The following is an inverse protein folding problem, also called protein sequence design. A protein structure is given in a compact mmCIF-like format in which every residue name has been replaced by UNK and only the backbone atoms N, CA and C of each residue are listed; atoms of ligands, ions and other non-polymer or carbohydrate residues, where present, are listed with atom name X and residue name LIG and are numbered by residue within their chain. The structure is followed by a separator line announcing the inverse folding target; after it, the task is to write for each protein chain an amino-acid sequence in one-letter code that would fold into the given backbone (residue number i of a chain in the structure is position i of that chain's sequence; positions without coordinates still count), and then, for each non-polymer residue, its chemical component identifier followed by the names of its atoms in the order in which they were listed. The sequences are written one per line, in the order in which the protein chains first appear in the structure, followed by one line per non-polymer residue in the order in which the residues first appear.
data_IF_097281942749
#
_entry.id   IF_097281942749
#
_cell.length_a   1.000
_cell.length_b   1.000
_cell.length_c   1.000
_cell.angle_alpha   90.00
_cell.angle_beta   90.00
_cell.angle_gamma   90.00
#
_symmetry.space_group_name_H-M   'P 1'
#
loop_
_entity.id
_entity.type
_entity.pdbx_description
1 polymer ?
#
# COMPACT_ATOMS: atom_id res chain seq x y z
N UNK A 1 2.73 -15.16 -8.78
CA UNK A 1 2.42 -15.76 -7.31
C UNK A 1 1.34 -16.67 -7.63
N UNK A 2 0.00 -15.87 -8.30
CA UNK A 2 -0.81 -17.13 -8.09
C UNK A 2 -1.00 -18.31 -8.63
N UNK A 3 0.03 -18.03 -10.22
CA UNK A 3 0.22 -19.57 -11.01
C UNK A 3 1.17 -20.23 -10.18
N UNK A 4 2.36 -19.71 -9.77
CA UNK A 4 2.86 -20.60 -8.91
C UNK A 4 2.11 -21.36 -7.26
N UNK A 5 1.45 -20.41 -7.09
CA UNK A 5 0.73 -21.34 -5.90
C UNK A 5 -0.18 -22.55 -6.34
N UNK A 6 -0.79 -22.12 -7.46
CA UNK A 6 -1.76 -23.13 -7.96
C UNK A 6 -0.81 -24.42 -8.49
N UNK A 7 0.36 -24.25 -8.95
CA UNK A 7 1.29 -25.07 -9.23
C UNK A 7 1.76 -25.65 -8.27
N UNK A 8 2.10 -25.53 -6.75
CA UNK A 8 2.23 -26.18 -5.87
C UNK A 8 1.49 -26.44 -5.01
N UNK A 9 0.29 -26.43 -5.05
CA UNK A 9 -1.31 -26.66 -4.56
C UNK A 9 -1.69 -27.91 -4.82
N UNK A 10 -1.35 -28.05 -6.67
CA UNK A 10 -1.81 -29.30 -7.64
C UNK A 10 -0.64 -30.42 -6.55
N UNK A 11 0.55 -29.97 -6.94
CA UNK A 11 1.88 -30.59 -6.58
C UNK A 11 1.78 -31.37 -5.26
N UNK A 12 1.42 -30.44 -4.05
CA UNK A 12 0.77 -31.11 -2.71
C UNK A 12 -0.07 -32.39 -2.57
N UNK A 13 -1.14 -31.96 -3.82
CA UNK A 13 -2.68 -33.01 -3.78
C UNK A 13 -1.84 -34.30 -4.84
N UNK A 14 -1.11 -34.01 -5.38
CA UNK A 14 -0.26 -35.17 -6.22
C UNK A 14 -0.05 -35.92 -5.14
N UNK A 15 0.75 -35.38 -4.39
CA UNK A 15 2.14 -36.50 -3.43
C UNK A 15 1.25 -36.73 -2.64
N UNK A 16 -0.15 -36.47 -2.29
CA UNK A 16 -1.00 -36.85 -0.87
C UNK A 16 -1.56 -37.82 -1.72
N UNK A 17 -2.05 -38.13 -2.85
CA UNK A 17 -3.33 -39.10 -3.80
C UNK A 17 -1.72 -40.40 -3.38
N UNK A 18 -0.74 -40.26 -3.87
CA UNK A 18 0.63 -40.76 -3.85
C UNK A 18 0.96 -41.83 -2.58
N UNK A 19 0.78 -40.94 -1.63
CA UNK A 19 1.16 -41.58 -0.03
C UNK A 19 -0.04 -42.72 -0.05
N UNK A 20 -1.02 -42.62 -0.49
CA UNK A 20 -2.33 -43.21 -0.19
C UNK A 20 -1.69 -44.66 -0.91
N UNK A 21 -1.07 -44.60 -2.09
CA UNK A 21 -0.49 -45.82 -3.17
C UNK A 21 0.96 -46.40 -2.50
N UNK A 22 1.45 -46.06 -1.33
CA UNK A 22 2.49 -46.43 -0.87
C UNK A 22 4.08 -45.97 -1.02
N UNK A 23 3.65 -44.58 -1.11
CA UNK A 23 5.09 -43.64 -1.10
C UNK A 23 5.06 -43.03 0.18
N UNK A 24 6.43 -43.33 0.78
CA UNK A 24 6.82 -43.10 2.27
C UNK A 24 6.09 -41.61 2.36
N UNK A 25 6.84 -40.62 1.57
CA UNK A 25 6.90 -39.03 2.25
C UNK A 25 5.84 -38.24 1.21
N UNK A 26 5.52 -37.36 2.02
CA UNK A 26 4.66 -35.83 0.97
C UNK A 26 5.38 -35.11 0.45
N UNK A 27 6.55 -35.09 0.50
CA UNK A 27 7.91 -34.60 0.00
C UNK A 27 8.61 -35.26 -0.40
N UNK A 28 9.60 -35.62 -1.98
CA UNK A 28 10.29 -35.61 -2.23
C UNK A 28 12.34 -35.78 -2.04
N UNK A 29 11.98 -33.86 -2.17
CA UNK A 29 13.07 -33.29 -1.89
C UNK A 29 13.06 -31.79 -0.66
N UNK A 30 14.57 -31.59 -0.47
CA UNK A 30 13.56 -30.48 0.54
C UNK A 30 13.77 -29.24 -0.25
N UNK A 31 12.98 -28.74 -1.88
CA UNK A 31 12.77 -27.98 -2.47
C UNK A 31 11.17 -28.40 -2.20
N UNK A 32 10.49 -29.45 -2.11
CA UNK A 32 9.02 -29.99 -1.86
C UNK A 32 8.48 -29.59 -0.44
N UNK A 33 9.83 -29.66 -0.04
CA UNK A 33 9.66 -29.30 1.82
C UNK A 33 9.07 -27.65 2.14
N UNK A 34 10.03 -27.36 1.67
CA UNK A 34 9.83 -25.80 1.48
C UNK A 34 8.83 -25.11 1.16
N UNK A 35 8.41 -26.06 -0.06
CA UNK A 35 7.43 -25.37 -0.84
C UNK A 35 6.04 -25.52 0.03
N UNK A 36 6.00 -26.89 0.57
CA UNK A 36 4.66 -27.27 1.44
C UNK A 36 4.82 -26.56 2.92
N UNK A 37 6.26 -25.99 3.53
CA UNK A 37 6.17 -25.26 4.56
C UNK A 37 5.91 -24.11 4.12
N UNK A 38 5.80 -23.55 2.94
CA UNK A 38 5.51 -22.07 2.68
C UNK A 38 4.33 -21.55 2.56
N UNK A 39 3.62 -22.93 1.52
CA UNK A 39 1.90 -23.18 1.46
C UNK A 39 1.32 -22.95 2.80
N UNK A 40 1.72 -23.99 3.79
CA UNK A 40 1.23 -23.92 5.58
C UNK A 40 1.22 -22.19 6.24
N UNK A 41 2.69 -21.58 5.99
CA UNK A 41 2.92 -20.59 6.29
C UNK A 41 1.78 -19.65 5.81
N UNK A 42 1.44 -19.41 4.47
CA UNK A 42 0.32 -18.39 3.80
C UNK A 42 -0.74 -19.29 4.96
N UNK A 43 -1.55 -20.21 4.28
CA UNK A 43 -3.07 -20.90 4.65
C UNK A 43 -3.36 -20.66 5.87
N UNK A 44 -2.06 -21.04 7.24
CA UNK A 44 -2.60 -21.34 8.34
C UNK A 44 -2.63 -19.78 8.85
N UNK A 45 -1.94 -18.68 8.77
CA UNK A 45 -2.05 -17.29 8.59
C UNK A 45 -3.48 -16.93 8.65
N UNK A 46 -3.82 -17.49 7.10
CA UNK A 46 -4.82 -16.94 6.76
C UNK A 46 -5.71 -17.11 7.34
N UNK A 47 -5.96 -18.61 7.83
CA UNK A 47 -7.22 -19.24 8.46
C UNK A 47 -7.24 -18.77 9.31
N UNK A 48 -6.39 -18.54 10.49
CA UNK A 48 -6.46 -18.10 11.73
C UNK A 48 -6.69 -16.56 12.07
N UNK A 49 -5.88 -16.20 11.07
CA UNK A 49 -6.66 -14.39 11.01
C UNK A 49 -8.23 -14.16 11.03
N UNK A 50 -8.58 -15.18 10.17
CA UNK A 50 -10.41 -15.46 9.63
C UNK A 50 -11.90 -16.07 11.08
N UNK A 51 -10.66 -16.93 11.64
CA UNK A 51 -11.08 -18.25 12.43
C UNK A 51 -11.23 -17.28 14.03
N UNK A 52 -10.27 -16.43 14.37
CA UNK A 52 -10.10 -15.97 15.32
C UNK A 52 -10.73 -14.15 15.54
N UNK A 53 -10.94 -14.51 14.36
CA UNK A 53 -11.87 -12.95 14.31
C UNK A 53 -10.60 -11.55 14.29
N UNK A 54 -9.57 -11.61 14.13
CA UNK A 54 -8.28 -10.99 14.64
C UNK A 54 -8.38 -9.73 13.51
N UNK A 55 -8.22 -8.52 15.07
CA UNK A 55 -8.23 -7.48 14.08
C UNK A 55 -6.81 -7.00 13.77
N UNK A 56 -6.99 -7.25 12.44
CA UNK A 56 -5.82 -6.31 11.73
C UNK A 56 -5.84 -5.10 10.89
N UNK A 57 -4.64 -4.32 11.68
CA UNK A 57 -4.30 -3.22 10.98
C UNK A 57 -4.04 -3.00 9.59
N UNK A 58 -4.27 -1.93 8.57
CA UNK A 58 -4.47 -1.76 7.49
C UNK A 58 -3.09 -1.99 7.28
N UNK A 59 -2.96 -3.00 5.89
CA UNK A 59 -1.54 -2.93 5.17
C UNK A 59 -1.00 -4.38 5.25
N UNK A 60 0.13 -4.59 5.55
CA UNK A 60 0.95 -5.66 5.23
C UNK A 60 1.62 -5.91 6.56
N UNK A 61 1.69 -4.90 7.60
CA UNK A 61 2.29 -4.48 8.63
C UNK A 61 2.15 -5.95 9.72
N UNK A 62 1.48 -6.44 9.70
CA UNK A 62 0.83 -7.29 10.50
C UNK A 62 1.32 -8.47 9.89
N UNK A 63 1.09 -8.87 8.80
CA UNK A 63 1.39 -10.23 8.07
C UNK A 63 2.62 -10.50 6.83
N UNK A 64 3.51 -9.58 7.84
CA UNK A 64 4.83 -9.18 6.82
C UNK A 64 5.63 -10.41 6.84
N UNK A 65 5.90 -11.68 7.71
CA UNK A 65 6.13 -12.67 8.41
C UNK A 65 5.77 -13.66 6.92
N UNK A 66 4.69 -13.82 6.08
CA UNK A 66 4.25 -14.83 5.23
C UNK A 66 4.71 -14.17 3.81
N UNK A 67 5.15 -12.91 3.62
CA UNK A 67 6.28 -12.16 2.25
C UNK A 67 7.19 -13.82 1.68
N UNK A 68 7.82 -13.55 3.04
CA UNK A 68 9.40 -14.46 1.86
C UNK A 68 8.66 -15.74 1.70
N UNK A 69 7.63 -16.34 2.05
CA UNK A 69 6.65 -17.59 1.64
C UNK A 69 6.18 -16.83 0.24
N UNK A 70 5.89 -16.16 0.45
CA UNK A 70 5.06 -15.46 -1.17
C UNK A 70 6.17 -15.48 -1.96
N UNK A 71 7.26 -14.87 -2.16
CA UNK A 71 8.64 -14.66 -2.96
C UNK A 71 8.72 -16.14 -3.45
N UNK A 72 9.27 -16.58 -2.40
CA UNK A 72 9.34 -18.32 -2.50
C UNK A 72 8.87 -19.20 -3.03
N UNK A 73 7.24 -19.51 -3.43
CA UNK A 73 6.77 -19.73 -3.98
C UNK A 73 6.55 -19.19 -6.02
N UNK A 74 6.74 -17.36 -6.04
CA UNK A 74 7.11 -16.50 -6.89
C UNK A 74 8.25 -16.97 -7.56
N UNK A 75 9.15 -16.94 -6.76
CA UNK A 75 10.52 -17.69 -8.16
C UNK A 75 10.41 -19.10 -8.20
N UNK A 76 9.90 -19.75 -7.51
CA UNK A 76 9.05 -21.27 -8.19
C UNK A 76 9.04 -21.43 -9.14
N UNK A 77 7.67 -20.80 -8.98
CA UNK A 77 7.27 -20.24 -10.41
C UNK A 77 8.15 -20.05 -11.91
N UNK A 78 8.87 -19.02 -11.60
CA UNK A 78 9.66 -18.77 -12.65
C UNK A 78 11.00 -19.06 -12.96
N UNK A 79 11.03 -20.51 -11.80
CA UNK A 79 12.31 -21.48 -12.51
C UNK A 79 11.28 -22.38 -13.12
N UNK A 80 10.05 -23.06 -13.04
CA UNK A 80 9.55 -23.60 -13.31
C UNK A 80 9.36 -23.38 -14.85
N UNK A 81 8.61 -21.88 -15.32
CA UNK A 81 8.61 -21.84 -16.71
C UNK A 81 9.77 -21.58 -17.03
N UNK A 82 10.86 -20.92 -17.11
CA UNK A 82 12.69 -20.55 -17.36
C UNK A 82 12.55 -22.12 -17.94
N UNK A 83 12.49 -23.22 -16.97
CA UNK A 83 13.02 -24.12 -17.47
C UNK A 83 12.31 -25.25 -19.19
N UNK A 84 11.10 -24.44 -18.98
CA UNK A 84 10.18 -24.73 -19.99
C UNK A 84 10.04 -23.88 -21.39
N UNK A 85 10.54 -23.11 -21.56
CA UNK A 85 10.38 -21.94 -22.55
C UNK A 85 12.11 -21.82 -22.83
N UNK A 86 11.83 -22.11 -24.50
CA UNK A 86 13.04 -21.83 -25.35
C UNK A 86 13.70 -20.72 -25.26
N UNK A 87 12.74 -19.79 -25.25
CA UNK A 87 13.03 -18.26 -25.22
C UNK A 87 13.85 -17.89 -23.57
N UNK A 88 14.88 -17.99 -22.99
CA UNK A 88 15.31 -17.43 -22.10
C UNK A 88 15.26 -16.56 -21.86
N UNK A 89 15.79 -15.78 -22.95
CA UNK A 89 16.44 -14.49 -22.73
C UNK A 89 15.19 -13.35 -22.86
N UNK A 90 13.87 -13.94 -23.24
CA UNK A 90 12.91 -13.19 -23.30
C UNK A 90 12.52 -13.38 -21.61
N UNK A 91 12.25 -14.31 -20.75
CA UNK A 91 12.20 -14.43 -19.70
C UNK A 91 13.59 -13.00 -18.67
N UNK A 92 14.33 -13.29 -18.92
CA UNK A 92 15.39 -12.49 -18.35
C UNK A 92 14.92 -11.09 -18.61
N UNK A 93 14.59 -10.35 -20.25
CA UNK A 93 14.32 -9.23 -20.14
C UNK A 93 13.39 -8.77 -19.64
N UNK A 94 12.46 -9.50 -19.45
CA UNK A 94 11.18 -9.23 -18.91
C UNK A 94 11.28 -8.75 -17.20
N UNK A 95 12.14 -9.54 -17.04
CA UNK A 95 12.60 -9.68 -15.14
C UNK A 95 13.20 -8.11 -15.03
N UNK A 96 14.14 -7.87 -15.79
CA UNK A 96 14.65 -6.89 -16.01
C UNK A 96 14.30 -5.58 -16.63
N UNK A 97 13.49 -5.35 -16.96
CA UNK A 97 12.34 -4.06 -17.50
C UNK A 97 11.04 -3.93 -16.24
N UNK A 98 10.96 -5.06 -15.47
CA UNK A 98 9.96 -4.86 -14.69
C UNK A 98 10.83 -4.37 -13.37
N UNK A 99 12.33 -4.79 -13.18
CA UNK A 99 13.13 -3.68 -12.17
C UNK A 99 13.12 -2.58 -12.37
N UNK A 100 13.77 -2.12 -13.74
CA UNK A 100 14.02 -0.38 -14.39
C UNK A 100 12.86 -0.11 -14.33
N UNK A 101 11.58 -0.68 -14.32
CA UNK A 101 10.04 0.26 -14.00
C UNK A 101 9.73 0.49 -12.75
N UNK A 102 10.65 -0.32 -11.28
CA UNK A 102 9.72 -0.32 -10.44
C UNK A 102 10.88 0.40 -9.47
N UNK A 103 12.29 0.71 -10.25
CA UNK A 103 13.06 1.91 -10.06
C UNK A 103 12.91 2.86 -10.15
N UNK A 104 12.65 3.48 -11.66
CA UNK A 104 12.06 4.21 -12.14
C UNK A 104 10.86 5.10 -11.22
N UNK A 105 10.00 4.19 -11.06
CA UNK A 105 8.50 4.63 -10.12
C UNK A 105 9.07 4.83 -9.08
N UNK A 106 9.80 4.28 -8.08
CA UNK A 106 10.46 4.74 -6.89
C UNK A 106 11.10 5.83 -7.06
N UNK A 107 12.17 6.37 -7.75
CA UNK A 107 12.55 8.13 -7.73
C UNK A 107 11.55 8.42 -8.24
N UNK A 108 10.79 8.69 -9.17
CA UNK A 108 9.66 9.63 -9.84
C UNK A 108 8.29 9.91 -8.15
N UNK A 109 8.19 8.91 -7.43
CA UNK A 109 7.12 8.92 -6.32
C UNK A 109 7.55 9.17 -5.21
N UNK A 110 9.27 9.57 -4.96
CA UNK A 110 9.73 9.72 -3.95
C UNK A 110 9.50 11.51 -3.22
N UNK A 111 8.90 11.23 -1.83
CA UNK A 111 8.90 9.70 -0.76
C UNK A 111 7.68 9.51 -0.86
N UNK A 112 6.82 9.37 -1.41
CA UNK A 112 5.88 8.32 -1.24
C UNK A 112 5.34 7.35 -1.80
N UNK A 113 6.55 6.51 -1.96
CA UNK A 113 6.93 5.20 -2.66
C UNK A 113 5.60 3.72 -1.66
N UNK A 114 5.47 4.34 -0.38
CA UNK A 114 4.80 3.48 0.67
C UNK A 114 3.08 3.27 0.31
N UNK A 115 2.80 4.45 -1.06
CA UNK A 115 1.40 4.42 -1.38
C UNK A 115 1.63 3.93 -2.93
N UNK A 116 2.19 2.86 -3.00
CA UNK A 116 2.11 2.22 -4.13
C UNK A 116 0.86 0.80 -4.65
N UNK A 117 0.33 1.32 -5.43
CA UNK A 117 -0.86 0.55 -6.01
C UNK A 117 -0.64 -0.33 -7.03
N UNK A 118 -0.74 -1.69 -7.10
CA UNK A 118 -0.26 -1.91 -8.55
C UNK A 118 -1.55 -1.73 -9.48
N UNK A 119 -1.07 -1.51 -10.64
CA UNK A 119 -1.86 -1.23 -12.09
C UNK A 119 -3.49 -1.53 -12.17
N UNK A 120 -3.27 -2.86 -11.40
CA UNK A 120 -4.42 -4.33 -11.96
C UNK A 120 -5.56 -3.29 -11.19
N UNK A 121 -5.23 -2.36 -9.97
CA UNK A 121 -6.27 -1.61 -9.19
C UNK A 121 -7.18 -0.62 -9.74
N UNK A 122 -7.94 -0.63 -10.19
CA UNK A 122 -8.66 0.66 -10.47
C UNK A 122 -8.68 1.45 -10.03
N UNK A 123 -8.72 2.67 -11.10
CA UNK A 123 -8.79 4.30 -9.99
C UNK A 123 -9.74 4.17 -9.16
N UNK A 124 -11.13 4.23 -9.83
CA UNK A 124 -12.10 4.11 -8.50
C UNK A 124 -12.74 3.20 -7.67
N UNK A 125 -11.17 1.82 -6.79
CA UNK A 125 -11.28 1.15 -6.40
C UNK A 125 -10.33 1.87 -5.07
N UNK A 126 -8.99 2.47 -5.89
CA UNK A 126 -8.14 3.40 -4.54
C UNK A 126 -8.70 3.55 -3.73
N UNK A 127 -9.96 4.39 -3.88
CA UNK A 127 -10.78 5.29 -2.68
C UNK A 127 -11.34 4.24 -1.43
N UNK A 128 -11.26 3.07 -1.70
CA UNK A 128 -11.30 1.54 -0.14
C UNK A 128 -10.00 1.70 0.00
N UNK A 129 -8.36 1.73 0.01
CA UNK A 129 -7.50 2.07 0.64
C UNK A 129 -7.36 2.82 1.35
N UNK A 130 -6.41 3.08 2.37
CA UNK A 130 -5.76 4.53 3.41
C UNK A 130 -4.64 4.87 2.75
N UNK A 131 -4.93 6.10 2.37
CA UNK A 131 -3.33 6.30 1.33
C UNK A 131 -2.82 7.43 2.95
N UNK A 132 -1.65 7.68 2.16
CA UNK A 132 -1.22 8.58 3.35
C UNK A 132 -1.26 8.67 4.54
N UNK A 133 -1.22 7.08 5.45
CA UNK A 133 -1.40 6.45 6.66
C UNK A 133 -0.67 7.29 7.88
N UNK A 134 0.79 7.41 7.09
CA UNK A 134 1.79 8.12 7.95
C UNK A 134 1.73 9.72 7.76
N UNK A 135 0.81 10.54 6.82
CA UNK A 135 0.88 11.77 6.75
C UNK A 135 1.99 12.68 6.72
N UNK A 136 2.75 12.06 5.29
CA UNK A 136 4.53 12.17 4.93
C UNK A 136 3.89 13.57 4.35
N UNK A 137 2.57 13.32 3.45
CA UNK A 137 2.34 15.23 2.58
C UNK A 137 1.64 16.23 3.51
N UNK A 138 1.80 16.07 4.86
CA UNK A 138 1.14 17.13 5.83
C UNK A 138 1.84 18.11 5.68
N UNK A 139 3.61 17.83 5.77
CA UNK A 139 4.19 19.27 5.66
C UNK A 139 4.45 20.19 4.45
N UNK A 140 4.33 18.81 3.19
CA UNK A 140 4.34 19.95 2.20
C UNK A 140 3.18 20.73 1.77
N UNK A 141 1.83 19.86 2.04
CA UNK A 141 1.00 20.89 2.33
C UNK A 141 0.53 21.84 3.06
N UNK A 142 0.82 22.16 4.30
CA UNK A 142 1.32 23.66 5.37
C UNK A 142 2.41 24.41 5.04
N UNK A 143 3.10 23.79 3.83
CA UNK A 143 4.05 24.78 3.21
C UNK A 143 3.60 25.31 2.24
N UNK A 144 2.69 24.46 1.57
CA UNK A 144 1.60 25.93 0.22
C UNK A 144 0.66 26.30 0.45
N UNK A 145 0.21 25.77 1.89
CA UNK A 145 -1.05 26.99 2.35
C UNK A 145 -0.18 28.71 3.01
N UNK A 146 1.18 28.32 3.32
CA UNK A 146 1.96 29.24 3.76
C UNK A 146 1.89 30.23 2.31
N UNK A 147 1.82 30.07 1.08
CA UNK A 147 2.46 29.80 0.45
C UNK A 147 1.29 30.65 -0.74
N UNK A 148 0.67 30.16 -0.56
CA UNK A 148 -1.41 30.62 -1.04
C UNK A 148 -2.12 32.12 -0.43
N UNK A 149 -1.34 32.14 0.78
CA UNK A 149 -2.05 32.24 2.12
C UNK A 149 -1.14 33.69 2.25
N UNK A 150 -1.38 35.12 1.96
CA UNK A 150 -0.83 36.37 2.79
C UNK A 150 -1.12 36.65 3.97
N UNK A 151 -1.94 36.28 4.78
CA UNK A 151 -2.60 36.48 6.16
C UNK A 151 -1.59 36.23 7.17
N UNK A 152 -1.53 36.93 8.08
CA UNK A 152 -0.26 37.00 8.78
C UNK A 152 -0.65 35.87 10.09
N UNK A 153 -2.14 35.76 9.97
CA UNK A 153 -2.63 34.45 10.58
C UNK A 153 -3.38 33.35 9.71
N UNK A 154 -2.96 32.09 9.33
CA UNK A 154 -3.78 31.38 9.06
C UNK A 154 -4.81 30.35 9.97
N UNK A 155 -5.77 30.27 9.50
CA UNK A 155 -6.80 29.04 10.64
C UNK A 155 -7.09 28.23 9.26
N UNK A 156 -6.36 26.74 10.17
CA UNK A 156 -6.62 25.36 9.44
C UNK A 156 -7.33 24.77 10.41
N UNK A 157 -8.35 23.93 9.63
CA UNK A 157 -9.00 22.92 10.05
C UNK A 157 -8.62 21.26 9.79
N UNK A 158 -8.33 20.48 10.56
CA UNK A 158 -7.59 19.43 9.97
C UNK A 158 -9.21 18.60 9.95
N UNK A 159 -9.35 17.70 8.98
CA UNK A 159 -10.15 17.26 8.58
C UNK A 159 -9.58 15.34 8.87
N UNK A 160 -8.50 14.66 9.28
CA UNK A 160 -7.84 13.59 9.16
C UNK A 160 -7.47 13.50 10.67
N UNK A 161 -6.96 12.36 10.72
CA UNK A 161 -6.77 11.67 11.96
C UNK A 161 -5.45 12.32 12.64
N UNK A 162 -4.76 12.38 11.29
CA UNK A 162 -3.25 12.65 11.60
C UNK A 162 -2.87 14.03 11.94
N UNK A 163 -1.31 13.53 12.74
CA UNK A 163 -1.38 14.84 13.66
C UNK A 163 0.12 15.83 12.52
N UNK A 164 -1.22 17.03 12.09
CA UNK A 164 -0.60 18.13 11.52
C UNK A 164 0.10 18.65 12.33
N UNK A 165 -0.17 19.00 13.55
CA UNK A 165 0.97 19.74 14.43
C UNK A 165 1.88 18.98 14.54
N UNK A 166 2.22 17.94 14.18
CA UNK A 166 3.75 17.60 14.05
C UNK A 166 4.63 17.74 13.37
N UNK A 167 3.78 17.89 12.12
CA UNK A 167 3.91 18.58 10.31
C UNK A 167 4.58 20.15 10.63
N UNK A 168 3.48 20.75 11.55
CA UNK A 168 4.03 22.02 11.24
C UNK A 168 4.99 22.10 12.90
N UNK A 169 5.28 21.38 13.49
CA UNK A 169 6.57 21.81 14.49
C UNK A 169 8.35 21.49 13.48
N UNK A 170 8.06 21.12 12.13
CA UNK A 170 9.12 20.63 11.45
C UNK A 170 9.10 21.70 10.47
N UNK A 171 8.14 23.00 10.49
CA UNK A 171 8.19 24.14 9.60
C UNK A 171 9.62 25.09 10.46
N UNK A 172 9.59 26.32 9.50
CA UNK A 172 10.27 27.53 9.98
C UNK A 172 9.47 28.41 11.29
N UNK A 173 10.34 28.91 12.26
CA UNK A 173 9.71 29.39 12.70
C UNK A 173 8.47 30.67 12.14
N UNK A 174 8.98 31.43 11.21
CA UNK A 174 8.23 32.32 10.76
C UNK A 174 7.31 31.82 10.35
N UNK A 175 6.83 30.41 9.63
CA UNK A 175 5.62 29.99 9.21
C UNK A 175 4.94 29.21 9.82
N UNK A 176 5.58 28.34 11.12
CA UNK A 176 4.85 28.05 12.15
C UNK A 176 3.87 29.17 13.03
N UNK A 177 4.40 30.19 13.15
CA UNK A 177 3.77 31.20 14.32
C UNK A 177 2.77 31.87 13.15
N UNK A 178 2.07 31.39 11.98
CA UNK A 178 1.28 32.15 10.87
C UNK A 178 0.40 30.84 11.46
N UNK A 179 0.56 29.61 11.24
CA UNK A 179 -0.62 28.56 10.98
C UNK A 179 -0.84 28.50 12.65
N UNK A 180 -2.39 28.48 12.83
CA UNK A 180 -3.13 28.02 13.66
C UNK A 180 -4.37 27.17 13.40
N UNK A 181 -4.49 26.17 14.14
CA UNK A 181 -5.35 25.17 13.78
C UNK A 181 -6.67 25.17 14.58
N UNK A 182 -7.63 24.71 14.30
CA UNK A 182 -9.16 25.49 14.47
C UNK A 182 -10.04 24.20 14.78
N UNK A 183 -10.66 23.94 15.94
CA UNK A 183 -11.93 22.64 15.86
C UNK A 183 -13.12 23.46 15.26
N UNK A 184 -13.68 24.64 14.97
CA UNK A 184 -14.75 24.27 14.21
C UNK A 184 -14.39 25.13 12.73
N UNK A 185 -14.94 24.53 11.70
CA UNK A 185 -14.81 24.22 10.43
C UNK A 185 -14.84 25.87 9.86
N UNK A 186 -16.22 26.34 10.13
CA UNK A 186 -16.77 27.72 9.99
C UNK A 186 -15.79 28.37 10.24
N UNK A 187 -14.67 28.65 10.97
CA UNK A 187 -13.75 29.73 10.98
C UNK A 187 -12.60 29.71 10.45
N UNK A 188 -12.19 28.04 9.45
CA UNK A 188 -11.36 27.98 8.95
C UNK A 188 -10.94 28.21 7.71
N UNK A 189 -9.89 29.00 7.54
CA UNK A 189 -9.41 29.81 5.92
C UNK A 189 -9.17 28.24 5.45
N UNK A 190 -8.66 27.32 5.80
CA UNK A 190 -8.03 26.08 4.71
C UNK A 190 -9.02 25.18 5.48
N UNK A 191 -9.51 24.14 4.68
CA UNK A 191 -9.32 22.57 4.90
C UNK A 191 -8.44 21.79 5.01
N UNK A 192 -8.12 20.75 5.25
CA UNK A 192 -6.89 20.00 5.25
C UNK A 192 -7.29 18.50 5.26
N UNK A 193 -6.81 17.63 4.34
CA UNK A 193 -7.15 16.13 4.99
C UNK A 193 -5.69 15.64 4.26
N UNK A 194 -5.73 14.19 4.65
CA UNK A 194 -4.69 13.65 4.12
C UNK A 194 -4.98 12.12 3.59
N UNK A 195 -6.36 12.01 3.46
CA UNK A 195 -7.25 11.08 3.11
C UNK A 195 -6.96 9.58 3.82
N UNK A 196 -6.48 9.77 5.04
CA UNK A 196 -6.11 8.55 5.66
C UNK A 196 -7.83 8.16 6.24
N UNK A 197 -8.88 8.46 6.60
CA UNK A 197 -10.14 7.93 6.73
C UNK A 197 -11.32 8.41 5.45
N UNK A 198 -11.44 7.90 4.44
CA UNK A 198 -12.15 8.15 3.47
C UNK A 198 -13.59 8.22 3.65
N UNK A 199 -13.99 7.07 4.51
CA UNK A 199 -15.40 7.30 5.08
C UNK A 199 -16.21 8.52 5.10
N UNK A 200 -15.34 9.57 6.33
CA UNK A 200 -16.05 10.59 6.55
C UNK A 200 -15.85 11.27 4.74
N UNK A 201 -15.26 11.20 4.06
CA UNK A 201 -15.26 12.18 2.92
C UNK A 201 -16.51 12.11 2.36
N UNK A 202 -17.08 10.84 2.18
CA UNK A 202 -18.45 10.33 1.35
C UNK A 202 -19.52 11.24 2.52
N UNK A 203 -19.46 10.71 3.75
CA UNK A 203 -20.38 11.97 4.58
C UNK A 203 -20.67 13.50 4.67
N UNK A 204 -19.27 14.10 3.92
CA UNK A 204 -18.94 15.55 3.89
C UNK A 204 -19.00 16.10 2.49
N UNK A 205 -19.55 15.17 1.85
CA UNK A 205 -19.59 15.95 -0.08
C UNK A 205 -19.25 17.31 -0.48
N UNK A 206 -19.44 17.74 0.15
CA UNK A 206 -19.99 19.48 0.37
C UNK A 206 -18.95 20.33 0.57
N UNK A 207 -17.46 19.40 1.03
CA UNK A 207 -16.46 19.83 0.95
C UNK A 207 -15.29 19.45 0.20
N UNK A 208 -15.02 18.40 -0.29
CA UNK A 208 -14.75 17.14 -0.72
C UNK A 208 -15.24 16.60 -2.42
N UNK A 209 -15.18 17.12 -3.47
CA UNK A 209 -15.89 17.25 -4.62
C UNK A 209 -14.91 16.54 -5.35
N UNK A 210 -14.97 15.61 -6.12
CA UNK A 210 -14.42 15.19 -6.89
C UNK A 210 -12.69 14.57 -6.92
N UNK A 211 -12.49 14.02 -5.73
CA UNK A 211 -11.05 13.73 -5.40
C UNK A 211 -10.64 12.37 -5.73
N UNK A 212 -9.56 12.39 -6.31
CA UNK A 212 -9.07 11.25 -6.65
C UNK A 212 -7.72 11.16 -6.29
N UNK A 213 -7.84 9.64 -5.93
CA UNK A 213 -6.88 9.12 -4.71
C UNK A 213 -4.78 9.21 -5.59
N UNK A 214 -4.87 8.83 -7.01
CA UNK A 214 -3.39 8.84 -7.40
C UNK A 214 -2.50 10.11 -7.44
N UNK A 215 -3.05 10.82 -7.51
CA UNK A 215 -1.97 12.66 -7.32
C UNK A 215 -2.75 12.75 -5.93
N UNK A 216 -2.07 12.29 -4.48
CA UNK A 216 -1.76 13.04 -3.09
C UNK A 216 -1.63 14.33 -3.21
N UNK A 217 -0.01 14.22 -3.86
CA UNK A 217 0.63 15.66 -3.47
C UNK A 217 -0.41 16.83 -4.54
N UNK A 218 -1.11 16.77 -5.92
CA UNK A 218 -1.66 17.76 -6.33
C UNK A 218 -2.73 17.81 -5.73
N UNK A 219 -3.95 17.08 -5.73
CA UNK A 219 -4.93 16.55 -5.10
C UNK A 219 -4.99 17.02 -3.82
N UNK A 220 -4.11 17.07 -2.82
CA UNK A 220 -4.22 17.83 -1.24
C UNK A 220 -4.09 19.48 -1.32
N UNK A 221 -3.70 19.89 -2.51
CA UNK A 221 -3.25 21.05 -2.52
C UNK A 221 -4.03 22.01 -3.59
N UNK A 222 -4.76 21.29 -4.77
CA UNK A 222 -5.95 21.86 -5.63
C UNK A 222 -7.23 21.58 -4.93
N UNK A 223 -7.71 20.89 -3.83
CA UNK A 223 -8.86 20.44 -3.16
C UNK A 223 -9.36 21.36 -1.73
N UNK A 224 -8.21 21.87 -2.04
CA UNK A 224 -8.59 22.96 -0.38
C UNK A 224 -9.66 23.95 -0.87
N UNK A 225 -10.78 24.37 -0.55
CA UNK A 225 -11.37 25.36 -0.72
C UNK A 225 -11.48 26.07 0.25
N UNK A 226 -10.85 27.49 -0.06
CA UNK A 226 -10.92 28.65 0.42
C UNK A 226 -12.61 29.20 1.38
N UNK A 227 -12.57 28.65 2.35
CA UNK A 227 -13.92 29.16 3.21
C UNK A 227 -13.83 30.59 3.56
#
# INVERSE_FOLDING_TARGET
FSIGLYLSVKKFFFNLINLKNGNENIWKNNLELYLLYSLIVIFLTIFFIIELKATVYTGWRQVYFIYPSIVFISIYCIDLIYKKIKLKGLIDTLLYVSIILNILWIFNNHPYQYNFYNSIISKNNIKNFELDYYGISNLKILNKIIDLSKKEVIKIYVFSVNPYYLSKNMMNESDKKRIQFTENIDEADFIVSNHYYQKYYYKNKKYFENVHPLEVEKYLVENFKLI
#
